data_IF_853820055288
#
_entry.id   IF_853820055288
#
_cell.length_a   1.000
_cell.length_b   1.000
_cell.length_c   1.000
_cell.angle_alpha   90.00
_cell.angle_beta   90.00
_cell.angle_gamma   90.00
#
_symmetry.space_group_name_H-M   'P 1'
#
loop_
_entity.id
_entity.type
_entity.pdbx_description
1 polymer ?
#
# COMPACT_ATOMS: atom_id res chain seq x y z
N UNK A 1 -13.02 5.41 6.51
CA UNK A 1 -13.23 4.04 7.13
C UNK A 1 -12.20 3.35 7.58
N UNK A 2 -12.37 3.50 8.90
CA UNK A 2 -10.54 2.84 9.17
C UNK A 2 -11.17 1.23 9.89
N UNK A 3 -9.88 0.43 8.76
CA UNK A 3 -10.13 -0.75 9.46
C UNK A 3 -9.10 -1.33 10.14
N UNK A 4 -9.18 -1.83 11.51
CA UNK A 4 -8.20 -2.54 12.74
C UNK A 4 -8.39 -3.81 12.24
N UNK A 5 -6.89 -4.10 11.54
CA UNK A 5 -6.85 -5.30 11.59
C UNK A 5 -5.41 -6.00 12.18
N UNK A 6 -5.90 -6.39 13.61
CA UNK A 6 -4.96 -7.49 13.82
C UNK A 6 -4.94 -8.43 13.84
N UNK A 7 -3.42 -8.74 13.01
CA UNK A 7 -3.05 -9.94 12.69
C UNK A 7 -2.07 -10.80 13.83
N UNK A 8 -3.18 -11.46 14.32
CA UNK A 8 -3.09 -12.71 15.28
C UNK A 8 -2.17 -13.65 15.02
N UNK A 9 -0.48 -13.79 14.71
CA UNK A 9 0.26 -15.09 14.49
C UNK A 9 -0.18 -15.85 15.65
N UNK A 10 -1.06 -17.42 15.36
CA UNK A 10 -1.24 -17.69 16.28
C UNK A 10 0.01 -18.75 16.83
N UNK A 11 1.20 -18.76 16.26
CA UNK A 11 2.01 -19.89 16.23
C UNK A 11 3.86 -19.89 16.89
N UNK A 12 3.92 -18.09 17.37
CA UNK A 12 4.89 -18.01 18.37
C UNK A 12 4.24 -17.25 20.12
N UNK A 13 4.59 -18.28 20.72
CA UNK A 13 4.41 -17.65 22.34
C UNK A 13 4.89 -16.84 22.97
N UNK A 14 5.54 -15.87 22.12
CA UNK A 14 6.53 -14.47 22.86
C UNK A 14 5.45 -13.39 22.27
N UNK A 15 4.60 -12.59 23.47
CA UNK A 15 3.97 -11.40 23.34
C UNK A 15 4.17 -10.25 22.22
N UNK A 16 4.53 -10.84 21.36
CA UNK A 16 5.41 -9.84 20.11
C UNK A 16 4.02 -9.67 19.39
N UNK A 17 2.62 -9.35 19.66
CA UNK A 17 1.70 -8.79 18.67
C UNK A 17 2.61 -7.66 17.16
N UNK A 18 2.19 -8.39 15.94
CA UNK A 18 2.30 -7.69 15.00
C UNK A 18 0.94 -6.64 14.92
N UNK A 19 0.75 -5.66 14.72
CA UNK A 19 0.04 -4.99 14.82
C UNK A 19 -0.08 -4.20 13.49
N UNK A 20 -1.10 -4.61 12.37
CA UNK A 20 -1.33 -3.28 10.87
C UNK A 20 -2.49 -2.82 11.27
N UNK A 21 -2.42 -1.70 11.03
CA UNK A 21 -3.38 -0.59 10.89
C UNK A 21 -3.45 -0.02 9.41
N UNK A 22 -4.40 -0.09 8.58
CA UNK A 22 -4.86 0.27 7.92
C UNK A 22 -5.62 1.30 7.86
N UNK A 23 -5.46 2.82 7.37
CA UNK A 23 -6.16 3.53 6.65
C UNK A 23 -6.58 3.78 5.24
N UNK A 24 -7.95 3.68 4.57
CA UNK A 24 -8.42 4.22 3.64
C UNK A 24 -9.17 5.72 3.74
N UNK A 25 -8.65 6.31 2.38
CA UNK A 25 -8.82 7.42 2.23
C UNK A 25 -9.43 7.47 0.75
N UNK A 26 -10.82 8.10 0.15
CA UNK A 26 -11.52 7.79 -1.06
C UNK A 26 -11.05 9.39 -0.97
N UNK A 27 -10.99 9.85 -1.91
CA UNK A 27 -10.66 10.82 -2.43
C UNK A 27 -11.51 11.46 -3.67
N UNK A 28 -12.37 11.86 -3.43
CA UNK A 28 -13.34 12.08 -4.20
C UNK A 28 -12.97 13.55 -5.37
N UNK A 29 -12.71 13.86 -6.29
CA UNK A 29 -12.93 15.07 -6.81
C UNK A 29 -14.19 15.40 -7.37
N UNK A 30 -14.42 16.62 -7.28
CA UNK A 30 -16.18 17.11 -8.06
C UNK A 30 -16.63 16.21 -8.87
N UNK A 31 -15.79 15.31 -9.84
CA UNK A 31 -15.71 14.31 -11.05
C UNK A 31 -15.91 13.24 -10.52
N UNK A 32 -17.07 12.46 -10.61
CA UNK A 32 -16.88 11.02 -9.83
C UNK A 32 -15.79 10.27 -10.46
N UNK A 33 -15.54 11.15 -12.08
CA UNK A 33 -14.52 9.59 -13.23
C UNK A 33 -13.45 9.93 -12.82
N UNK A 34 -12.58 10.41 -11.61
CA UNK A 34 -11.85 11.01 -10.88
C UNK A 34 -10.88 10.32 -9.74
N UNK A 35 -12.03 9.51 -9.08
CA UNK A 35 -11.49 9.13 -7.71
C UNK A 35 -10.70 8.87 -7.41
N UNK A 36 -9.78 8.75 -6.64
CA UNK A 36 -8.69 7.72 -6.70
C UNK A 36 -8.50 7.29 -4.78
N UNK A 37 -7.35 6.28 -4.38
CA UNK A 37 -7.64 5.69 -2.85
C UNK A 37 -6.34 6.04 -3.03
N UNK A 38 -6.10 6.50 -1.14
CA UNK A 38 -4.83 6.14 -0.29
C UNK A 38 -4.81 5.42 0.61
N UNK A 39 -4.16 4.24 0.28
CA UNK A 39 -3.89 3.49 1.69
C UNK A 39 -2.83 4.32 2.67
N UNK A 40 -2.61 4.08 3.82
CA UNK A 40 -2.00 4.46 5.16
C UNK A 40 -1.87 3.18 5.46
N UNK A 41 -0.35 2.82 5.68
CA UNK A 41 -0.36 1.36 6.54
C UNK A 41 0.67 1.56 7.30
N UNK A 42 0.74 1.19 8.76
CA UNK A 42 1.56 1.84 10.13
C UNK A 42 1.41 0.15 10.65
N UNK A 43 2.66 -0.47 10.45
CA UNK A 43 3.21 -1.46 10.72
C UNK A 43 3.96 -1.74 11.89
N UNK A 44 3.54 -2.49 13.07
CA UNK A 44 4.21 -2.53 14.48
C UNK A 44 4.31 -3.73 14.87
N UNK A 45 5.90 -3.81 14.58
CA UNK A 45 6.17 -4.55 15.64
C UNK A 45 7.87 -4.91 16.58
N UNK A 46 7.63 -5.50 16.97
CA UNK A 46 9.16 -4.92 18.01
C UNK A 46 10.61 -4.98 17.70
N UNK A 47 10.90 -5.61 16.17
CA UNK A 47 12.21 -5.74 16.08
C UNK A 47 13.04 -4.75 14.74
N UNK A 48 14.18 -4.76 14.66
CA UNK A 48 14.41 -4.21 13.49
C UNK A 48 14.50 -5.15 12.82
N UNK A 49 14.16 -4.92 11.03
CA UNK A 49 14.57 -5.89 10.22
C UNK A 49 13.36 -6.68 10.18
N UNK A 50 12.64 -6.51 10.69
CA UNK A 50 11.24 -7.49 10.50
C UNK A 50 10.55 -7.08 9.22
N UNK A 51 10.29 -7.79 8.13
CA UNK A 51 9.76 -8.36 6.89
C UNK A 51 8.59 -8.28 7.06
N UNK A 52 7.61 -7.00 6.57
CA UNK A 52 6.10 -6.54 6.08
C UNK A 52 6.13 -7.19 4.49
N UNK A 53 5.00 -7.35 3.97
CA UNK A 53 4.64 -7.80 3.30
C UNK A 53 3.11 -7.02 2.29
N UNK A 54 2.85 -6.45 1.45
CA UNK A 54 2.09 -5.46 1.34
C UNK A 54 1.67 -5.94 0.05
N UNK A 55 0.59 -6.73 -0.67
CA UNK A 55 0.05 -7.31 -1.80
C UNK A 55 -0.99 -6.24 -2.23
N UNK A 56 -0.86 -6.31 -3.81
CA UNK A 56 -1.80 -5.74 -4.39
C UNK A 56 -2.10 -6.83 -5.91
N UNK A 57 -3.36 -7.42 -5.28
CA UNK A 57 -3.80 -8.22 -6.44
C UNK A 57 -4.49 -7.66 -7.60
N UNK A 58 -3.71 -7.50 -8.75
CA UNK A 58 -3.73 -7.20 -10.06
C UNK A 58 -5.11 -8.07 -10.40
N UNK A 59 -5.62 -6.95 -11.90
CA UNK A 59 -6.80 -8.19 -12.66
C UNK A 59 -6.17 -9.64 -13.25
N UNK A 60 -7.26 -10.33 -13.49
CA UNK A 60 -7.33 -11.93 -14.45
C UNK A 60 -7.02 -11.26 -15.79
N UNK A 61 -6.25 -12.10 -16.41
CA UNK A 61 -5.61 -12.91 -17.40
C UNK A 61 -4.83 -12.02 -18.29
N UNK A 62 -4.00 -11.52 -17.05
CA UNK A 62 -2.71 -10.40 -17.78
C UNK A 62 -1.61 -11.48 -18.20
N UNK A 63 -1.49 -11.46 -19.22
CA UNK A 63 -0.08 -11.66 -20.09
C UNK A 63 0.46 -11.04 -20.19
N UNK A 64 1.81 -11.91 -19.62
CA UNK A 64 3.18 -11.12 -19.27
C UNK A 64 2.89 -9.89 -20.30
N UNK A 65 2.97 -8.59 -19.40
CA UNK A 65 3.76 -7.71 -20.39
C UNK A 65 2.55 -6.06 -19.83
N UNK A 66 1.09 -6.56 -18.95
CA UNK A 66 0.14 -5.68 -18.75
C UNK A 66 0.81 -5.22 -17.75
N UNK A 67 1.72 -5.76 -16.91
CA UNK A 67 1.58 -4.84 -15.77
C UNK A 67 3.45 -4.19 -15.99
N UNK A 68 3.61 -3.05 -15.33
CA UNK A 68 5.05 -2.33 -15.23
C UNK A 68 5.69 -2.35 -14.37
N UNK A 69 6.48 -2.90 -13.10
CA UNK A 69 6.84 -2.26 -12.81
C UNK A 69 8.20 -1.27 -12.46
N UNK A 70 8.20 0.08 -11.68
CA UNK A 70 8.66 1.62 -12.57
C UNK A 70 8.84 1.77 -10.85
N UNK A 71 9.72 1.18 -10.20
CA UNK A 71 11.06 1.84 -9.08
C UNK A 71 11.60 2.39 -9.51
N UNK A 72 11.51 3.34 -8.74
CA UNK A 72 12.49 4.83 -8.32
C UNK A 72 12.70 4.45 -7.32
N UNK A 73 14.41 3.92 -6.94
CA UNK A 73 15.11 3.62 -5.74
C UNK A 73 16.05 5.07 -5.55
N UNK A 74 16.32 5.74 -6.40
CA UNK A 74 16.48 6.94 -6.06
C UNK A 74 15.86 7.88 -5.32
N UNK A 75 14.73 8.04 -6.45
CA UNK A 75 13.68 8.64 -4.79
C UNK A 75 12.52 8.44 -4.39
N UNK A 76 13.13 6.56 -3.47
CA UNK A 76 12.48 6.17 -2.62
C UNK A 76 11.10 5.77 -3.08
N UNK A 77 10.50 5.47 -4.45
CA UNK A 77 9.22 5.16 -5.17
C UNK A 77 9.70 3.90 -5.15
N UNK A 78 8.70 3.01 -4.57
CA UNK A 78 8.01 1.89 -5.31
C UNK A 78 6.64 2.14 -6.09
N UNK A 79 7.19 1.62 -7.11
CA UNK A 79 5.67 1.81 -8.31
C UNK A 79 5.07 0.55 -9.05
N UNK A 80 4.52 0.82 -9.81
CA UNK A 80 3.87 0.06 -10.95
C UNK A 80 2.80 0.37 -11.35
N UNK A 81 2.65 0.24 -13.06
CA UNK A 81 0.93 0.46 -13.80
C UNK A 81 0.63 -0.57 -14.51
N UNK A 82 -0.69 -0.50 -14.83
CA UNK A 82 -1.17 -1.75 -15.78
C UNK A 82 -1.27 -0.78 -17.12
N UNK A 83 -1.19 -1.53 -18.38
CA UNK A 83 -1.01 -0.86 -19.79
C UNK A 83 -2.08 -1.61 -20.61
N UNK A 84 -3.26 -1.63 -20.55
CA UNK A 84 -4.39 -2.37 -21.08
C UNK A 84 -4.80 -1.61 -21.91
N UNK A 85 -5.40 -1.62 -22.99
CA UNK A 85 -4.95 -1.19 -24.15
C UNK A 85 -6.74 -0.48 -24.43
N UNK A 86 -7.69 -0.98 -23.60
CA UNK A 86 -8.82 -0.34 -23.15
C UNK A 86 -9.08 1.03 -22.92
N UNK A 87 -7.37 1.13 -22.22
CA UNK A 87 -7.32 2.40 -21.54
C UNK A 87 -7.63 2.53 -20.06
N UNK A 88 -8.17 1.54 -19.65
CA UNK A 88 -8.46 1.10 -18.14
C UNK A 88 -7.36 0.74 -17.38
N UNK A 89 -6.48 1.75 -16.73
CA UNK A 89 -5.70 1.85 -16.56
C UNK A 89 -5.49 2.24 -14.68
N UNK A 90 -4.53 1.44 -13.99
CA UNK A 90 -3.99 2.21 -13.06
C UNK A 90 -2.60 2.41 -12.75
N UNK A 91 -2.07 3.34 -11.81
CA UNK A 91 -1.03 3.93 -11.60
C UNK A 91 -0.69 3.51 -10.14
N UNK A 92 -0.35 2.83 -9.59
CA UNK A 92 0.02 2.48 -7.95
C UNK A 92 1.84 3.21 -7.56
N UNK A 93 1.40 3.83 -6.17
CA UNK A 93 2.71 4.43 -6.14
C UNK A 93 3.14 4.29 -4.67
N UNK A 94 4.16 4.01 -4.15
CA UNK A 94 3.94 3.85 -2.41
C UNK A 94 5.55 4.42 -1.79
N UNK A 95 4.77 5.39 -1.20
CA UNK A 95 5.98 5.58 -0.24
C UNK A 95 6.48 5.63 0.96
N UNK A 96 7.63 5.46 1.90
CA UNK A 96 7.73 4.51 2.43
C UNK A 96 8.60 5.58 3.99
N UNK A 97 8.13 5.23 5.22
CA UNK A 97 9.47 5.49 6.14
C UNK A 97 9.34 4.43 7.55
N UNK A 98 11.09 4.87 7.94
CA UNK A 98 11.36 3.80 8.73
C UNK A 98 11.31 2.48 8.10
N UNK A 99 12.32 2.58 7.34
CA UNK A 99 12.65 1.49 6.58
C UNK A 99 14.09 1.29 5.87
N UNK A 100 13.99 0.11 6.30
CA UNK A 100 15.97 -0.38 5.75
C UNK A 100 16.36 -0.59 4.91
N UNK A 101 15.67 -1.73 4.47
CA UNK A 101 15.43 -2.40 2.83
C UNK A 101 14.26 -1.97 2.29
N UNK A 102 13.98 -1.81 1.24
CA UNK A 102 12.65 -2.32 0.24
C UNK A 102 12.73 -2.72 -1.12
N UNK A 103 11.43 -3.69 -1.84
CA UNK A 103 11.83 -4.27 -3.07
C UNK A 103 10.48 -4.50 -3.37
N UNK A 104 10.07 -4.32 -4.54
CA UNK A 104 9.02 -4.39 -4.93
C UNK A 104 9.19 -5.48 -6.39
N UNK A 105 8.06 -6.16 -6.45
CA UNK A 105 8.30 -6.75 -8.01
C UNK A 105 6.66 -7.39 -8.41
N UNK A 106 6.27 -7.79 -9.42
CA UNK A 106 5.50 -8.70 -10.03
C UNK A 106 5.63 -10.34 -9.13
N UNK A 107 4.66 -10.76 -9.03
CA UNK A 107 4.46 -12.44 -8.91
C UNK A 107 3.58 -12.59 -9.27
N UNK A 108 3.05 -13.68 -10.14
CA UNK A 108 2.00 -14.85 -10.22
C UNK A 108 1.28 -14.80 -9.11
N UNK A 109 0.21 -14.88 -8.47
CA UNK A 109 -0.77 -15.38 -7.69
C UNK A 109 -0.59 -16.75 -7.40
N UNK A 110 -0.37 -17.52 -6.35
CA UNK A 110 -0.56 -19.06 -6.28
C UNK A 110 -1.99 -19.18 -6.11
N UNK A 111 -2.24 -20.46 -6.27
CA UNK A 111 -3.34 -20.95 -5.73
C UNK A 111 -3.85 -20.59 -4.72
N UNK A 112 -4.75 -20.45 -4.15
CA UNK A 112 -5.35 -20.50 -3.04
C UNK A 112 -6.40 -21.31 -2.53
N UNK A 113 -6.44 -22.76 -2.35
CA UNK A 113 -7.43 -23.44 -1.54
C UNK A 113 -7.98 -22.51 -0.58
N UNK A 114 -9.12 -22.34 -0.31
CA UNK A 114 -9.56 -22.26 0.71
C UNK A 114 -10.87 -23.33 0.68
N UNK A 115 -11.84 -23.56 2.24
CA UNK A 115 -12.95 -24.37 2.64
C UNK A 115 -13.78 -23.94 1.68
N UNK A 116 -14.03 -23.27 1.24
CA UNK A 116 -15.41 -22.98 0.05
C UNK A 116 -15.29 -23.57 -1.52
N UNK A 117 -14.04 -23.78 -1.46
CA UNK A 117 -13.77 -23.75 -3.33
C UNK A 117 -12.38 -23.42 -3.84
N UNK A 118 -11.83 -23.97 -4.76
CA UNK A 118 -10.66 -23.41 -5.35
C UNK A 118 -11.28 -22.44 -6.69
N UNK A 119 -10.61 -21.46 -5.82
CA UNK A 119 -10.92 -20.13 -6.61
C UNK A 119 -9.24 -20.38 -7.83
N UNK A 120 -8.95 -20.51 -8.48
CA UNK A 120 -7.63 -20.41 -9.48
C UNK A 120 -7.62 -19.19 -9.82
N UNK A 121 -6.10 -18.95 -9.18
CA UNK A 121 -5.42 -17.50 -9.28
C UNK A 121 -4.34 -17.71 -10.44
N UNK A 122 -4.43 -18.56 -10.88
CA UNK A 122 -2.93 -19.31 -11.78
C UNK A 122 -2.58 -17.86 -12.74
N UNK A 123 -3.64 -16.94 -13.05
CA UNK A 123 -3.47 -15.86 -14.41
C UNK A 123 -3.95 -14.57 -13.63
N UNK A 124 -3.51 -14.48 -12.68
CA UNK A 124 -3.53 -13.45 -11.81
C UNK A 124 -1.98 -12.71 -11.59
N UNK A 125 -1.79 -11.77 -11.64
CA UNK A 125 -1.00 -10.87 -11.32
C UNK A 125 -0.92 -10.02 -9.99
N UNK A 126 -0.18 -10.23 -8.95
CA UNK A 126 0.16 -9.61 -7.79
C UNK A 126 1.34 -8.27 -7.96
N UNK A 127 0.72 -7.00 -7.61
CA UNK A 127 2.53 -6.36 -7.30
C UNK A 127 2.43 -6.34 -5.37
N UNK A 128 4.28 -7.25 -5.10
CA UNK A 128 4.41 -7.08 -4.51
C UNK A 128 5.29 -6.40 -3.58
N UNK A 129 4.94 -5.96 -2.30
CA UNK A 129 6.05 -4.97 -1.49
C UNK A 129 6.16 -5.35 -0.26
N UNK A 130 7.63 -5.95 -0.13
CA UNK A 130 8.76 -6.05 0.97
C UNK A 130 9.32 -4.82 1.41
N UNK A 131 8.83 -4.30 2.89
CA UNK A 131 9.68 -3.43 3.45
C UNK A 131 9.99 -4.11 4.64
N UNK A 132 11.34 -3.66 4.56
CA UNK A 132 11.80 -4.55 6.20
C UNK A 132 12.20 -3.49 6.92
N UNK A 133 11.37 -3.67 8.13
CA UNK A 133 11.43 -2.36 9.58
C UNK A 133 13.26 -1.56 9.66
N UNK A 134 13.20 -0.42 9.45
CA UNK A 134 14.50 0.44 10.01
C UNK A 134 14.75 0.53 11.70
N UNK A 135 13.79 0.60 12.51
CA UNK A 135 13.93 1.17 13.84
C UNK A 135 13.11 0.20 14.87
N UNK A 136 13.46 -0.36 15.62
CA UNK A 136 12.40 -1.13 16.65
C UNK A 136 11.18 -0.26 17.53
N UNK A 137 12.11 0.97 17.62
CA UNK A 137 11.11 1.83 18.08
C UNK A 137 10.15 2.43 17.92
N UNK A 138 10.11 2.85 16.62
CA UNK A 138 8.70 2.93 16.09
C UNK A 138 8.44 2.48 14.49
N UNK A 139 6.77 2.62 14.29
CA UNK A 139 6.20 1.86 13.30
C UNK A 139 7.02 2.16 11.81
N UNK A 140 7.15 0.94 11.12
CA UNK A 140 7.05 1.33 9.72
C UNK A 140 5.61 1.53 8.81
N UNK A 141 5.71 2.65 8.13
CA UNK A 141 4.34 3.10 7.51
C UNK A 141 5.14 3.57 6.28
N UNK A 142 3.95 3.27 5.61
CA UNK A 142 3.89 3.02 4.32
C UNK A 142 2.21 3.79 3.83
N UNK A 143 2.65 5.14 2.31
CA UNK A 143 1.79 5.71 1.92
C UNK A 143 1.64 4.90 0.27
N UNK A 144 0.44 4.49 0.54
CA UNK A 144 0.32 3.79 -1.20
C UNK A 144 -0.66 4.70 -1.66
N UNK A 145 -0.86 5.43 -2.75
CA UNK A 145 -1.53 5.56 -3.79
C UNK A 145 -2.39 4.44 -5.31
N UNK A 146 -3.56 5.23 -5.34
CA UNK A 146 -3.88 3.68 -6.16
C UNK A 146 -4.80 4.73 -6.95
N UNK A 147 -4.55 5.30 -8.35
CA UNK A 147 -4.87 5.96 -9.12
C UNK A 147 -5.24 5.89 -10.28
N UNK A 148 -6.61 5.42 -10.83
CA UNK A 148 -7.07 5.26 -11.62
C UNK A 148 -6.92 6.41 -13.19
N UNK A 149 -6.74 5.83 -13.82
CA UNK A 149 -5.77 6.52 -15.68
C UNK A 149 -5.82 6.08 -16.92
N UNK A 150 -6.41 6.99 -17.86
CA UNK A 150 -6.01 6.40 -19.45
C UNK A 150 -4.64 6.62 -19.31
N UNK A 151 -3.89 7.29 -19.01
CA UNK A 151 -2.76 7.61 -19.18
C UNK A 151 -1.65 7.35 -17.98
N UNK A 152 -1.09 5.77 -17.69
CA UNK A 152 -0.60 5.79 -16.81
C UNK A 152 0.67 6.56 -16.74
N UNK A 153 1.23 6.37 -17.90
CA UNK A 153 2.89 6.97 -18.25
C UNK A 153 2.89 8.30 -17.79
N UNK A 154 1.70 9.38 -18.16
CA UNK A 154 1.85 10.62 -17.85
C UNK A 154 1.74 11.23 -16.58
N UNK A 155 0.99 10.37 -15.83
CA UNK A 155 0.56 10.66 -14.73
C UNK A 155 1.59 10.25 -13.37
N UNK A 156 1.27 11.60 -12.77
CA UNK A 156 2.63 11.93 -11.92
C UNK A 156 1.74 11.91 -10.05
N UNK A 157 2.70 10.84 -9.70
CA UNK A 157 2.35 10.95 -8.40
C UNK A 157 3.69 11.21 -7.11
N UNK A 158 3.16 12.24 -6.30
CA UNK A 158 4.07 12.22 -4.84
C UNK A 158 3.17 11.78 -3.66
N UNK A 159 3.86 11.19 -2.65
CA UNK A 159 3.19 11.45 -1.29
C UNK A 159 4.00 11.36 -0.02
N UNK A 160 3.83 12.19 0.64
CA UNK A 160 4.51 11.64 2.13
C UNK A 160 4.06 12.68 3.32
N UNK A 161 4.38 12.23 4.11
CA UNK A 161 4.11 11.94 5.66
C UNK A 161 4.31 13.53 6.25
N UNK A 162 3.39 14.28 7.05
CA UNK A 162 3.54 15.85 7.02
C UNK A 162 2.80 15.65 9.01
N UNK A 163 3.20 14.96 9.73
CA UNK A 163 2.69 14.28 11.09
C UNK A 163 3.95 14.70 12.45
N UNK A 164 5.10 14.78 11.50
CA UNK A 164 6.21 15.14 11.83
C UNK A 164 6.84 13.61 12.70
N UNK A 165 5.90 12.57 12.22
CA UNK A 165 6.28 10.81 12.53
C UNK A 165 5.28 10.45 13.36
N UNK A 166 5.67 9.37 13.56
CA UNK A 166 5.14 8.51 14.50
C UNK A 166 4.68 8.43 15.59
N UNK A 167 3.49 8.49 15.98
CA UNK A 167 2.68 9.10 17.33
C UNK A 167 1.73 8.16 17.93
N UNK A 168 1.04 6.81 17.06
CA UNK A 168 -0.13 6.35 17.15
C UNK A 168 -1.34 6.70 17.14
N UNK A 169 -1.23 7.98 17.13
CA UNK A 169 -2.17 8.82 18.07
C UNK A 169 -3.27 9.59 16.40
N UNK A 170 -2.40 10.16 15.46
CA UNK A 170 -2.90 10.57 14.39
C UNK A 170 -1.89 10.40 12.88
N UNK A 171 -2.33 10.70 12.14
CA UNK A 171 -1.83 10.59 11.04
C UNK A 171 -1.84 11.61 9.96
N UNK A 172 -1.27 12.35 9.22
CA UNK A 172 -1.44 13.25 8.35
C UNK A 172 -0.48 12.97 7.22
N UNK A 173 -0.95 13.43 5.95
CA UNK A 173 -0.17 13.08 5.06
C UNK A 173 -0.07 14.15 3.67
N UNK A 174 0.36 14.69 3.03
CA UNK A 174 0.15 15.33 1.50
C UNK A 174 0.06 14.27 0.78
N UNK A 175 -0.54 13.97 -0.13
CA UNK A 175 -0.27 13.65 -1.83
C UNK A 175 -0.85 14.24 -2.82
N UNK A 176 0.06 14.88 -3.84
CA UNK A 176 0.17 15.35 -5.10
C UNK A 176 -0.33 14.28 -6.35
N UNK A 177 -1.31 14.68 -6.59
CA UNK A 177 -1.53 13.73 -8.29
C UNK A 177 -1.55 15.26 -9.70
N UNK A 178 -0.94 14.51 -10.43
CA UNK A 178 -0.85 15.68 -11.50
C UNK A 178 -0.48 17.17 -10.99
N UNK A 179 0.29 17.69 -10.22
CA UNK A 179 0.49 18.68 -9.62
C UNK A 179 -0.40 19.06 -8.75
N UNK A 180 -1.88 18.67 -8.66
CA UNK A 180 -3.11 18.85 -7.59
C UNK A 180 -2.61 18.16 -5.92
N UNK A 181 -2.45 19.14 -4.53
CA UNK A 181 -1.88 18.91 -3.68
C UNK A 181 -3.50 18.41 -2.91
N UNK A 182 -3.60 17.05 -2.16
CA UNK A 182 -4.11 16.78 -1.19
C UNK A 182 -3.84 16.67 0.34
N UNK A 183 -4.25 17.11 1.22
CA UNK A 183 -3.90 17.01 2.77
C UNK A 183 -4.69 16.57 3.50
N UNK A 184 -4.40 15.18 3.79
CA UNK A 184 -5.69 14.00 4.37
C UNK A 184 -4.96 13.61 5.70
N UNK A 185 -5.85 13.87 6.72
CA UNK A 185 -5.63 13.36 8.28
C UNK A 185 -6.53 13.14 8.77
N UNK A 186 -6.20 11.61 9.76
CA UNK A 186 -7.37 11.16 10.65
C UNK A 186 -6.42 11.10 11.97
N UNK A 187 -7.68 11.44 13.42
CA UNK A 187 -6.77 11.32 14.53
C UNK A 187 -7.55 9.76 15.12
N UNK A 188 -6.64 8.98 15.85
CA UNK A 188 -7.78 8.08 15.87
C UNK A 188 -8.35 7.86 17.51
N UNK A 189 -9.42 7.36 17.58
CA UNK A 189 -9.94 7.34 18.87
C UNK A 189 -9.48 6.75 19.92
N UNK A 190 -9.47 7.71 20.85
CA UNK A 190 -8.78 7.24 22.56
C UNK A 190 -10.02 6.18 22.68
N UNK A 191 -9.84 5.25 22.38
CA UNK A 191 -11.04 3.42 23.36
C UNK A 191 -10.93 4.42 24.72
N UNK A 192 -12.49 5.27 25.01
CA UNK A 192 -12.79 4.94 26.49
C UNK A 192 -13.71 3.46 26.86
N UNK A 193 -12.35 3.00 27.40
CA UNK A 193 -12.79 1.65 27.93
C UNK A 193 -12.88 2.23 29.53
#
# INVERSE_FOLDING_TARGET
VTENAAYIQKETPKSDVLNHRRSVFHVNHNDIDNGFFVLVDELYGPEKGQKYNLNFNLCEGTKDGNVVVDNDQANNILGAHTVFKDGNNIVIRTYSENVDTKTALTAKASNISNDHGVVSYKDRLRYLITLRKGKAETATRAITVIYPTSNPTGTTINAEFTDGGYTGKAVAIKVTVNGTPYELSYTIPENNN
#
